data_IF_391383388375
#
_entry.id   IF_391383388375
#
_cell.length_a   1.000
_cell.length_b   1.000
_cell.length_c   1.000
_cell.angle_alpha   90.00
_cell.angle_beta   90.00
_cell.angle_gamma   90.00
#
_symmetry.space_group_name_H-M   'P 1'
#
loop_
_entity.id
_entity.type
_entity.pdbx_description
1 polymer ?
#
# COMPACT_ATOMS: atom_id res chain seq x y z
N UNK A 1 -2.54 16.86 16.87
CA UNK A 1 -2.75 17.04 15.66
C UNK A 1 -2.06 16.47 14.23
N UNK A 2 -3.23 16.63 13.26
CA UNK A 2 -2.69 15.75 11.66
C UNK A 2 -1.80 15.99 11.60
N UNK A 3 -0.56 15.97 11.08
CA UNK A 3 0.78 16.92 9.89
C UNK A 3 0.29 16.34 8.40
N UNK A 4 -0.30 15.61 8.40
CA UNK A 4 -1.17 15.45 6.77
C UNK A 4 -2.86 15.74 6.74
N UNK A 5 -3.31 16.24 5.51
CA UNK A 5 -4.63 15.73 4.88
C UNK A 5 -4.72 14.75 4.94
N UNK A 6 -5.88 14.35 5.44
CA UNK A 6 -6.35 12.90 5.27
C UNK A 6 -7.11 12.47 3.70
N UNK A 7 -7.15 11.89 3.34
CA UNK A 7 -7.50 11.08 1.66
C UNK A 7 -6.74 12.00 0.80
N UNK A 8 -6.01 12.50 0.58
CA UNK A 8 -5.12 13.29 -0.21
C UNK A 8 -3.98 12.14 -1.04
N UNK A 9 -3.57 11.45 -0.18
CA UNK A 9 -2.41 10.23 -0.56
C UNK A 9 -3.26 9.43 -0.83
N UNK A 10 -2.86 8.54 -2.09
CA UNK A 10 -3.30 7.56 -2.34
C UNK A 10 -4.43 6.66 -2.06
N UNK A 11 -5.45 7.39 -2.60
CA UNK A 11 -6.73 8.20 -2.64
C UNK A 11 -7.01 7.91 -4.28
N UNK A 12 -8.30 7.12 -4.21
CA UNK A 12 -9.09 7.39 -5.98
C UNK A 12 -10.50 7.34 -5.86
N UNK A 13 -11.16 8.07 -6.41
CA UNK A 13 -12.62 8.06 -6.61
C UNK A 13 -13.10 6.97 -7.99
N UNK A 14 -14.21 6.07 -7.24
CA UNK A 14 -14.62 5.39 -8.13
C UNK A 14 -15.45 5.79 -9.28
N UNK A 15 -15.60 5.78 -10.46
CA UNK A 15 -16.10 6.60 -11.73
C UNK A 15 -17.38 5.72 -12.00
N UNK A 16 -18.58 6.39 -11.82
CA UNK A 16 -19.71 5.84 -11.80
C UNK A 16 -20.24 4.35 -11.22
N UNK A 17 -19.43 4.32 -9.77
CA UNK A 17 -19.77 2.72 -9.15
C UNK A 17 -18.47 1.88 -9.20
N UNK A 18 -17.92 1.93 -10.64
CA UNK A 18 -16.70 1.32 -11.51
C UNK A 18 -15.64 1.04 -10.17
N UNK A 19 -15.41 0.46 -8.64
CA UNK A 19 -14.89 0.25 -7.83
C UNK A 19 -14.01 -0.92 -8.23
N UNK A 20 -14.18 -1.78 -9.11
CA UNK A 20 -12.73 -2.73 -9.13
C UNK A 20 -12.32 -2.01 -10.02
N UNK A 21 -12.17 -1.59 -11.31
CA UNK A 21 -11.47 -0.16 -12.22
C UNK A 21 -10.89 0.84 -11.32
N UNK A 22 -11.63 1.32 -10.02
CA UNK A 22 -10.76 2.05 -9.29
C UNK A 22 -9.75 1.22 -8.52
N UNK A 23 -9.91 -0.05 -7.90
CA UNK A 23 -9.06 -0.80 -7.58
C UNK A 23 -7.84 -1.32 -8.29
N UNK A 24 -8.17 -1.64 -9.66
CA UNK A 24 -7.18 -2.40 -10.20
C UNK A 24 -6.34 -0.86 -10.34
N UNK A 25 -6.75 0.31 -10.87
CA UNK A 25 -5.92 1.34 -11.09
C UNK A 25 -4.90 1.59 -9.99
N UNK A 26 -5.12 1.74 -8.99
CA UNK A 26 -5.03 1.95 -7.49
C UNK A 26 -3.74 0.98 -7.26
N UNK A 27 -4.02 -0.37 -7.26
CA UNK A 27 -3.25 -1.09 -6.89
C UNK A 27 -2.16 -1.26 -8.11
N UNK A 28 -2.12 -0.61 -9.30
CA UNK A 28 -0.83 -0.96 -10.78
C UNK A 28 -0.32 0.34 -9.62
N UNK A 29 -0.60 1.41 -9.15
CA UNK A 29 0.15 2.73 -8.71
C UNK A 29 0.79 2.26 -7.73
N UNK A 30 0.12 1.57 -6.94
CA UNK A 30 1.23 1.65 -5.36
C UNK A 30 2.23 0.43 -5.67
N UNK A 31 1.89 -0.68 -6.77
CA UNK A 31 2.99 -1.42 -7.18
C UNK A 31 4.08 -1.16 -8.07
N UNK A 32 3.64 -0.02 -8.59
CA UNK A 32 4.86 1.36 -9.13
C UNK A 32 5.58 1.93 -8.72
N UNK A 33 5.03 2.08 -7.33
CA UNK A 33 5.75 2.99 -6.23
C UNK A 33 6.75 2.21 -5.42
N UNK A 34 6.42 0.98 -5.68
CA UNK A 34 7.23 -0.05 -4.42
C UNK A 34 6.94 -0.23 -3.48
N UNK A 35 5.44 0.17 -3.12
CA UNK A 35 5.17 0.74 -1.62
C UNK A 35 4.71 -1.18 -1.42
N UNK A 36 4.02 -1.72 -2.02
CA UNK A 36 3.43 -3.16 -1.80
C UNK A 36 4.28 -4.26 -1.63
N UNK A 37 5.80 -3.43 -2.23
CA UNK A 37 7.25 -4.67 -2.03
C UNK A 37 7.60 -4.25 -0.76
N UNK A 38 7.61 -3.05 -0.15
CA UNK A 38 7.77 -2.57 1.18
C UNK A 38 7.32 -2.94 2.18
N UNK A 39 5.74 -2.95 2.08
CA UNK A 39 4.96 -3.26 2.94
C UNK A 39 5.42 -5.16 3.41
N UNK A 40 5.55 -5.55 1.88
CA UNK A 40 5.89 -7.10 2.20
C UNK A 40 6.92 -7.32 2.59
N UNK A 41 8.13 -6.71 2.47
CA UNK A 41 9.49 -6.95 2.92
C UNK A 41 9.21 -6.07 4.32
N UNK A 42 8.75 -5.29 4.59
CA UNK A 42 8.41 -4.61 6.12
C UNK A 42 7.42 -6.02 6.83
N UNK A 43 6.77 -6.74 6.11
CA UNK A 43 6.07 -7.64 7.32
C UNK A 43 6.90 -9.01 7.09
N UNK A 44 7.25 -9.79 5.93
CA UNK A 44 8.40 -10.52 6.15
C UNK A 44 9.67 -10.52 7.08
N UNK A 45 9.85 -9.23 6.59
CA UNK A 45 11.18 -9.32 7.24
C UNK A 45 11.43 -8.86 9.15
N UNK A 46 9.87 -8.92 9.48
CA UNK A 46 9.72 -9.51 10.95
C UNK A 46 10.31 -11.11 11.01
N UNK A 47 9.85 -11.90 10.11
CA UNK A 47 10.18 -13.30 10.40
C UNK A 47 11.87 -13.70 10.10
N UNK A 48 12.59 -13.01 9.37
CA UNK A 48 14.09 -13.05 8.90
C UNK A 48 15.06 -12.84 10.20
N UNK A 49 14.01 -11.88 11.17
CA UNK A 49 14.66 -11.34 12.14
C UNK A 49 14.81 -11.86 13.18
N UNK A 50 13.55 -12.42 13.89
CA UNK A 50 13.34 -13.68 14.75
C UNK A 50 14.27 -15.34 14.55
N UNK A 51 14.46 -15.54 13.28
CA UNK A 51 15.49 -16.78 13.30
C UNK A 51 17.16 -16.30 13.31
N UNK A 52 17.37 -14.45 13.19
CA UNK A 52 19.34 -14.16 13.78
C UNK A 52 19.17 -13.65 14.88
N UNK A 53 17.75 -14.33 15.61
CA UNK A 53 17.79 -13.99 17.35
C UNK A 53 17.79 -15.31 17.96
N UNK A 54 18.01 -16.45 17.35
CA UNK A 54 18.25 -17.87 17.78
C UNK A 54 19.02 -18.55 17.87
#
# INVERSE_FOLDING_TARGET
MAKHLKCITRTMMAQEGNVEGAYRTLNRILIMDGITEDINQRHMGMAHKINFLM
#
